data_IF_554572624311
#
_entry.id   IF_554572624311
#
_cell.length_a   1.000
_cell.length_b   1.000
_cell.length_c   1.000
_cell.angle_alpha   90.00
_cell.angle_beta   90.00
_cell.angle_gamma   90.00
#
_symmetry.space_group_name_H-M   'P 1'
#
loop_
_entity.id
_entity.type
_entity.pdbx_description
1 polymer ?
#
# COMPACT_ATOMS: atom_id res chain seq x y z
N UNK A 1 -21.32 -17.33 9.45
CA UNK A 1 -20.85 -15.70 9.58
C UNK A 1 -20.09 -15.56 8.53
N UNK A 2 -20.62 -15.80 7.17
CA UNK A 2 -20.19 -15.08 5.75
C UNK A 2 -19.11 -14.57 6.07
N UNK A 3 -17.62 -14.60 6.05
CA UNK A 3 -16.35 -13.54 6.07
C UNK A 3 -16.61 -13.12 4.61
N UNK A 4 -17.56 -11.60 4.70
CA UNK A 4 -17.43 -10.88 3.69
C UNK A 4 -16.42 -9.85 3.90
N UNK A 5 -14.89 -9.86 4.06
CA UNK A 5 -13.98 -9.27 4.19
C UNK A 5 -13.02 -9.26 3.58
N UNK A 6 -12.20 -8.26 2.73
CA UNK A 6 -10.89 -8.15 2.08
C UNK A 6 -10.10 -8.11 3.41
N UNK A 7 -8.74 -8.86 2.97
CA UNK A 7 -7.36 -8.10 3.58
C UNK A 7 -6.40 -7.38 2.79
N UNK A 8 -6.37 -5.79 3.09
CA UNK A 8 -5.69 -5.10 1.85
C UNK A 8 -4.38 -5.18 2.41
N UNK A 9 -3.16 -5.77 2.04
CA UNK A 9 -1.71 -5.60 2.45
C UNK A 9 -0.93 -4.26 1.13
N UNK A 10 -0.35 -3.19 1.35
CA UNK A 10 -0.18 -2.53 0.67
C UNK A 10 1.34 -2.01 1.53
N UNK A 11 2.38 -1.84 0.17
CA UNK A 11 3.79 -1.79 0.53
C UNK A 11 4.34 -0.64 -0.82
N UNK A 12 5.39 0.60 0.43
CA UNK A 12 6.00 1.19 -0.96
C UNK A 12 7.17 0.74 -1.69
N UNK A 13 7.11 1.60 -3.05
CA UNK A 13 7.51 0.74 -4.08
C UNK A 13 9.00 1.12 -3.92
N UNK A 14 10.29 0.66 -3.67
CA UNK A 14 11.73 1.06 -3.48
C UNK A 14 11.88 1.94 -2.69
N UNK A 15 11.09 2.23 -1.87
CA UNK A 15 11.35 3.38 -0.75
C UNK A 15 12.77 3.40 -0.15
N UNK A 16 13.16 2.16 0.68
CA UNK A 16 14.39 1.81 0.63
C UNK A 16 16.00 2.41 0.02
N UNK A 17 15.63 1.63 -1.25
CA UNK A 17 16.36 2.47 -2.78
C UNK A 17 16.82 3.96 -2.32
N UNK A 18 15.79 4.62 -2.22
CA UNK A 18 15.87 6.05 -2.48
C UNK A 18 16.56 6.89 -0.84
N UNK A 19 16.12 5.85 0.00
CA UNK A 19 16.64 6.14 1.51
C UNK A 19 18.23 6.12 1.38
N UNK A 20 18.45 4.75 1.07
CA UNK A 20 20.03 4.12 0.66
C UNK A 20 20.61 5.00 -0.39
N UNK A 21 20.19 5.68 -1.22
CA UNK A 21 20.97 6.89 -1.88
C UNK A 21 21.37 7.90 -1.39
N UNK A 22 20.52 8.57 -0.81
CA UNK A 22 20.33 9.52 0.21
C UNK A 22 21.65 9.51 1.67
N UNK A 23 21.74 8.39 1.75
CA UNK A 23 22.56 7.75 2.82
C UNK A 23 23.74 7.69 2.37
N UNK A 24 24.14 7.20 1.25
CA UNK A 24 25.33 7.13 0.20
C UNK A 24 26.00 7.92 0.49
N UNK A 25 25.35 9.18 -0.62
CA UNK A 25 25.71 10.60 -0.71
C UNK A 25 25.65 11.47 0.14
N UNK A 26 25.76 10.88 1.69
CA UNK A 26 25.92 11.73 2.91
C UNK A 26 24.93 12.90 3.24
N UNK A 27 23.61 12.89 2.61
CA UNK A 27 22.74 13.76 2.15
C UNK A 27 21.32 13.46 3.14
N UNK A 28 22.22 13.68 4.97
CA UNK A 28 21.30 12.99 5.54
C UNK A 28 19.30 13.96 5.94
N UNK A 29 19.87 14.77 5.48
CA UNK A 29 18.65 15.56 5.21
C UNK A 29 17.25 15.78 4.30
N UNK A 30 17.75 15.07 3.36
CA UNK A 30 17.04 14.50 2.09
C UNK A 30 16.27 13.29 2.36
N UNK A 31 17.30 12.17 3.20
CA UNK A 31 17.10 11.38 3.88
C UNK A 31 15.72 11.30 5.04
N UNK A 32 15.77 12.43 5.37
CA UNK A 32 14.99 12.59 6.53
C UNK A 32 13.94 13.17 6.42
N UNK A 33 13.83 14.20 5.23
CA UNK A 33 12.35 14.50 4.40
C UNK A 33 11.75 13.76 3.80
N UNK A 34 12.69 12.83 3.01
CA UNK A 34 12.02 11.75 2.12
C UNK A 34 11.00 10.63 3.06
N UNK A 35 11.97 10.44 4.17
CA UNK A 35 11.35 9.34 5.31
C UNK A 35 9.74 10.10 5.76
N UNK A 36 10.24 11.14 6.14
CA UNK A 36 9.03 11.80 6.94
C UNK A 36 7.41 11.96 5.93
N UNK A 37 8.26 12.16 4.53
CA UNK A 37 7.01 12.61 3.30
C UNK A 37 6.51 11.05 3.27
N UNK A 38 6.73 9.69 3.16
CA UNK A 38 6.66 8.53 3.04
C UNK A 38 5.77 8.30 4.21
N UNK A 39 5.92 8.54 5.13
CA UNK A 39 5.35 8.63 6.89
C UNK A 39 3.95 9.31 6.32
N UNK A 40 4.11 10.58 6.45
CA UNK A 40 2.97 11.27 6.41
C UNK A 40 2.28 10.71 4.92
N UNK A 41 2.65 10.26 4.18
CA UNK A 41 1.49 10.11 2.84
C UNK A 41 0.86 8.43 3.46
N UNK A 42 1.68 8.39 4.22
CA UNK A 42 0.88 6.64 4.65
C UNK A 42 -0.34 6.92 5.96
N UNK A 43 0.37 7.45 6.47
CA UNK A 43 -0.57 8.36 7.77
C UNK A 43 -2.05 8.87 7.04
N UNK A 44 -1.72 9.52 6.36
CA UNK A 44 -2.65 10.64 5.35
C UNK A 44 -3.86 9.32 4.76
N UNK A 45 -2.92 7.79 3.64
CA UNK A 45 -3.89 6.48 3.32
C UNK A 45 -4.97 5.97 4.59
N UNK A 46 -3.92 5.98 5.54
CA UNK A 46 -4.60 4.78 6.30
C UNK A 46 -5.87 5.69 6.84
N UNK A 47 -5.87 7.31 7.05
CA UNK A 47 -7.18 8.56 7.59
C UNK A 47 -8.28 8.15 7.16
N UNK A 48 -7.97 8.09 5.39
CA UNK A 48 -8.65 7.83 4.27
C UNK A 48 -9.37 6.65 4.03
N UNK A 49 -9.05 5.27 4.52
CA UNK A 49 -9.39 3.92 4.73
C UNK A 49 -9.89 4.17 5.69
N UNK A 50 -10.07 4.51 7.00
CA UNK A 50 -11.01 4.45 8.12
C UNK A 50 -12.11 5.18 7.43
N UNK A 51 -12.10 6.78 6.81
CA UNK A 51 -13.08 7.99 7.04
C UNK A 51 -13.84 7.01 5.75
N UNK A 52 -13.37 6.89 4.61
CA UNK A 52 -14.05 6.33 3.51
C UNK A 52 -14.58 5.34 3.08
N UNK A 53 -14.23 4.76 3.43
CA UNK A 53 -14.57 2.67 3.63
C UNK A 53 -14.42 1.84 4.70
N UNK A 54 -14.74 2.99 5.81
CA UNK A 54 -14.54 2.16 7.37
C UNK A 54 -13.72 0.91 7.96
N UNK A 55 -12.48 1.41 7.05
CA UNK A 55 -11.31 -0.18 7.00
C UNK A 55 -11.18 0.03 8.51
N UNK A 56 -10.81 -1.50 9.23
CA UNK A 56 -10.47 -1.47 10.78
C UNK A 56 -8.82 -1.70 9.83
N UNK A 57 -7.92 -0.63 10.92
CA UNK A 57 -6.73 -0.84 10.14
C UNK A 57 -5.68 -1.71 11.22
N UNK A 58 -5.11 -2.96 10.51
CA UNK A 58 -4.14 -3.48 11.38
C UNK A 58 -2.70 -3.41 11.74
N UNK A 59 -2.59 -2.51 10.88
CA UNK A 59 -0.83 -2.06 11.09
C UNK A 59 -0.86 -0.59 10.22
N UNK A 60 0.34 0.17 10.42
CA UNK A 60 0.36 1.54 9.84
C UNK A 60 2.40 1.04 10.08
N UNK A 61 3.12 0.76 9.49
CA UNK A 61 4.57 0.49 9.79
C UNK A 61 5.74 0.99 8.46
N UNK A 62 6.41 2.05 8.73
CA UNK A 62 7.34 2.48 7.87
C UNK A 62 6.85 2.69 6.69
N UNK A 63 6.54 1.98 5.53
CA UNK A 63 6.27 2.01 4.06
C UNK A 63 5.01 0.72 3.77
N UNK A 64 4.57 0.11 5.18
CA UNK A 64 3.26 -0.91 5.00
C UNK A 64 2.27 -0.62 5.59
N UNK A 65 1.31 -1.11 5.32
CA UNK A 65 0.03 -0.71 5.31
C UNK A 65 -0.54 -2.02 5.69
N UNK A 66 -1.20 -2.11 6.31
CA UNK A 66 -2.35 -3.55 6.77
C UNK A 66 -3.72 -3.06 6.88
N UNK A 67 -4.81 -3.73 6.74
CA UNK A 67 -6.80 -3.41 6.52
C UNK A 67 -7.72 -4.04 6.35
N UNK A 68 -8.50 -4.29 7.18
CA UNK A 68 -9.62 -5.08 6.78
C UNK A 68 -10.83 -4.13 6.27
N UNK A 69 -11.46 -4.51 4.66
CA UNK A 69 -12.41 -3.76 4.86
C UNK A 69 -13.74 -5.08 4.44
N UNK A 70 -14.69 -4.67 4.20
CA UNK A 70 -16.03 -5.10 3.43
C UNK A 70 -15.77 -5.69 1.78
N UNK A 71 -16.39 -6.97 1.68
CA UNK A 71 -16.11 -7.43 0.41
C UNK A 71 -16.88 -6.84 -0.66
N UNK A 72 -18.16 -5.66 -0.52
CA UNK A 72 -19.00 -5.30 -1.41
C UNK A 72 -18.17 -3.90 -2.27
N UNK A 73 -17.14 -3.23 -1.28
CA UNK A 73 -16.40 -2.21 -1.89
C UNK A 73 -15.77 -2.86 -3.17
N UNK A 74 -15.75 -1.59 -4.38
CA UNK A 74 -15.13 -1.73 -5.31
C UNK A 74 -13.53 -1.20 -5.12
N UNK A 75 -12.74 -2.21 -4.21
CA UNK A 75 -11.48 -1.97 -3.23
C UNK A 75 -10.33 -1.69 -4.73
N UNK A 76 -10.43 -2.26 -5.55
CA UNK A 76 -9.66 -1.85 -6.20
C UNK A 76 -9.27 -0.85 -7.31
N UNK A 77 -10.71 0.16 -7.52
CA UNK A 77 -10.40 1.03 -7.47
C UNK A 77 -10.21 2.10 -5.97
N UNK A 78 -10.25 2.06 -5.21
CA UNK A 78 -9.85 2.58 -3.99
C UNK A 78 -8.49 2.70 -3.71
N UNK A 79 -7.82 1.45 -4.08
CA UNK A 79 -6.43 0.91 -3.69
C UNK A 79 -5.76 1.55 -4.78
N UNK A 80 -6.39 1.35 -6.06
CA UNK A 80 -5.68 2.72 -7.26
C UNK A 80 -5.37 3.69 -6.70
N UNK A 81 -6.02 4.66 -6.58
CA UNK A 81 -6.46 6.21 -6.02
C UNK A 81 -5.57 6.30 -4.56
N UNK A 82 -5.63 5.26 -4.12
CA UNK A 82 -3.99 5.73 -2.78
C UNK A 82 -2.80 5.42 -3.55
N UNK A 83 -2.96 4.24 -4.57
CA UNK A 83 -1.67 4.47 -4.73
C UNK A 83 -1.50 5.93 -6.03
N UNK A 84 -1.90 6.22 -6.05
CA UNK A 84 -1.88 7.66 -6.86
C UNK A 84 -1.53 8.68 -5.98
N UNK A 85 -2.21 8.89 -5.09
CA UNK A 85 -1.93 9.85 -3.90
C UNK A 85 -0.77 9.42 -3.31
N UNK A 86 -0.01 8.43 -3.34
CA UNK A 86 1.07 8.22 -2.59
C UNK A 86 2.24 8.43 -3.68
N UNK A 87 1.59 8.34 -4.98
CA UNK A 87 3.00 8.59 -6.13
C UNK A 87 3.32 9.96 -5.77
N UNK A 88 1.89 11.02 -6.10
CA UNK A 88 1.86 12.69 -5.83
C UNK A 88 2.32 13.24 -4.78
N UNK A 89 2.58 12.55 -3.25
CA UNK A 89 3.24 12.83 -2.48
C UNK A 89 4.44 12.42 -2.27
N UNK A 90 4.83 11.67 -3.06
CA UNK A 90 6.39 10.77 -2.50
C UNK A 90 7.65 10.68 -3.90
N UNK A 91 6.50 10.73 -4.81
CA UNK A 91 7.52 10.62 -5.84
C UNK A 91 7.49 9.10 -6.31
N UNK A 92 7.40 8.35 -5.39
CA UNK A 92 7.22 6.34 -5.62
C UNK A 92 5.97 5.75 -5.42
N UNK A 93 5.77 4.69 -6.18
CA UNK A 93 4.55 4.06 -6.40
C UNK A 93 4.80 3.15 -4.97
N UNK A 94 3.09 3.07 -4.78
CA UNK A 94 2.57 1.89 -3.93
C UNK A 94 1.99 0.91 -4.79
N UNK A 95 2.57 -0.55 -4.07
CA UNK A 95 1.49 -1.75 -4.79
C UNK A 95 0.96 -2.57 -3.44
N UNK A 96 0.14 -2.82 -4.41
CA UNK A 96 -1.30 -3.42 -2.82
C UNK A 96 -1.68 -5.22 -3.41
N UNK A 97 -1.72 -5.72 -2.42
CA UNK A 97 -2.17 -6.99 -2.64
C UNK A 97 -3.54 -7.17 -1.78
N UNK A 98 -4.97 -7.69 -2.58
CA UNK A 98 -6.16 -7.84 -1.43
C UNK A 98 -6.60 -9.42 -1.57
N UNK A 99 -6.90 -10.01 -0.57
CA UNK A 99 -7.15 -11.40 0.01
C UNK A 99 -8.26 -11.74 0.69
N UNK A 100 -9.03 -12.73 0.69
CA UNK A 100 -9.68 -13.07 1.70
C UNK A 100 -8.99 -13.94 2.92
N UNK A 101 -7.91 -13.94 2.69
CA UNK A 101 -6.93 -14.25 4.11
C UNK A 101 -5.78 -13.20 3.58
N UNK A 102 -5.24 -13.66 5.08
CA UNK A 102 -3.70 -12.58 4.88
C UNK A 102 -2.42 -13.41 3.72
N UNK A 103 -2.72 -14.86 3.95
CA UNK A 103 -1.88 -15.67 2.90
C UNK A 103 -1.70 -15.05 1.21
N UNK A 104 -3.07 -14.89 1.09
CA UNK A 104 -3.81 -14.44 -0.25
C UNK A 104 -3.27 -12.87 -0.54
N UNK A 105 -3.45 -12.15 0.47
CA UNK A 105 -3.48 -10.62 0.27
C UNK A 105 -1.66 -10.42 -0.14
N UNK A 106 -0.95 -11.26 0.33
CA UNK A 106 0.53 -11.53 0.43
C UNK A 106 1.19 -12.01 -1.04
N UNK A 107 0.20 -13.10 -0.97
CA UNK A 107 0.66 -13.40 -3.00
C UNK A 107 0.60 -12.04 -3.61
N UNK A 108 -0.63 -11.98 -3.36
CA UNK A 108 -0.91 -10.62 -5.02
C UNK A 108 -0.17 -9.57 -4.62
N UNK A 109 -0.08 -9.21 -3.31
CA UNK A 109 1.10 -8.05 -2.93
C UNK A 109 2.56 -8.69 -3.71
N UNK A 110 3.09 -9.66 -3.53
CA UNK A 110 4.34 -10.12 -4.06
C UNK A 110 4.16 -10.32 -5.69
N UNK A 111 3.21 -10.62 -6.39
CA UNK A 111 2.73 -10.27 -7.55
C UNK A 111 2.68 -8.99 -8.03
N UNK A 112 2.42 -8.05 -7.18
CA UNK A 112 1.88 -6.59 -7.66
C UNK A 112 3.50 -6.39 -7.77
N UNK A 113 4.53 -6.20 -6.70
CA UNK A 113 5.59 -5.89 -6.84
C UNK A 113 6.89 -6.73 -7.91
N UNK A 114 6.50 -7.87 -8.07
CA UNK A 114 7.01 -8.54 -9.08
C UNK A 114 6.89 -8.03 -10.25
N UNK A 115 5.77 -7.80 -10.96
CA UNK A 115 4.69 -7.22 -12.27
C UNK A 115 4.94 -5.90 -13.08
N UNK A 116 5.43 -5.46 -12.10
CA UNK A 116 6.42 -4.39 -12.40
C UNK A 116 5.69 -3.03 -11.50
N UNK A 117 5.72 -3.24 -10.76
CA UNK A 117 5.29 -2.34 -9.23
C UNK A 117 3.72 -1.38 -9.77
N UNK A 118 3.67 -0.28 -7.96
CA UNK A 118 2.48 0.46 -8.65
C UNK A 118 1.04 0.14 -8.82
N UNK A 119 1.02 -1.38 -8.56
CA UNK A 119 -0.30 -2.11 -9.20
C UNK A 119 -1.27 -2.73 -7.61
N UNK A 120 -2.60 -2.57 -8.15
CA UNK A 120 -3.16 -2.97 -7.04
C UNK A 120 -3.84 -4.99 -7.78
N UNK A 121 -3.81 -5.97 -7.10
CA UNK A 121 -3.76 -7.26 -7.79
C UNK A 121 -4.73 -8.07 -6.52
N UNK A 122 -6.34 -8.21 -6.52
CA UNK A 122 -6.62 -9.15 -5.87
C UNK A 122 -6.63 -10.75 -6.08
N UNK A 123 -6.96 -11.61 -5.18
CA UNK A 123 -7.58 -12.86 -5.07
C UNK A 123 -8.84 -13.25 -5.79
N UNK A 124 -8.38 -14.14 -6.54
CA UNK A 124 -9.97 -14.38 -7.45
C UNK A 124 -10.19 -13.51 -8.76
N UNK A 125 -9.26 -12.55 -8.96
CA UNK A 125 -9.55 -12.04 -10.15
C UNK A 125 -9.58 -13.19 -11.56
N UNK A 126 -10.64 -14.01 -12.23
CA UNK A 126 -10.56 -14.48 -13.28
C UNK A 126 -9.55 -14.16 -14.07
N UNK A 127 -8.60 -15.19 -14.79
CA UNK A 127 -7.67 -14.85 -15.87
C UNK A 127 -9.11 -15.20 -16.58
N UNK A 128 -9.70 -14.28 -17.42
CA UNK A 128 -10.34 -14.48 -18.77
C UNK A 128 -9.29 -13.42 -19.66
#
# INVERSE_FOLDING_TARGET
>A
MSNNSLICVGDGDNIGDVIDLHLLSGDLEEASKFSFQVKSALEDIATLAKSEIKASLIYVAGDDICFIVSDNLNIECVLTSYSEYFLKKTGKTMSFGVGRTSVEALICLRKAKVSGKGRVITSGGNQD
#
